data_IF_385557972457
#
_entry.id   IF_385557972457
#
_cell.length_a   1.000
_cell.length_b   1.000
_cell.length_c   1.000
_cell.angle_alpha   90.00
_cell.angle_beta   90.00
_cell.angle_gamma   90.00
#
_symmetry.space_group_name_H-M   'P 1'
#
loop_
_entity.id
_entity.type
_entity.pdbx_description
1 polymer ?
#
# COMPACT_ATOMS: atom_id res chain seq x y z
N UNK A 1 46.33 -20.50 7.76
CA UNK A 1 45.29 -20.02 6.66
C UNK A 1 43.74 -20.36 7.54
N UNK A 2 43.36 -19.02 7.70
CA UNK A 2 42.33 -18.77 8.12
C UNK A 2 41.50 -19.26 7.54
N UNK A 3 40.02 -19.87 8.16
CA UNK A 3 38.60 -20.38 6.83
C UNK A 3 37.77 -19.00 6.70
N UNK A 4 37.74 -18.41 5.09
CA UNK A 4 36.77 -17.68 5.18
C UNK A 4 35.29 -17.99 5.77
N UNK A 5 35.05 -16.87 6.54
CA UNK A 5 33.38 -16.73 6.85
C UNK A 5 32.74 -16.49 5.22
N UNK A 6 31.78 -17.42 4.47
CA UNK A 6 31.12 -16.76 3.80
C UNK A 6 29.63 -15.84 4.47
N UNK A 7 29.71 -14.71 4.71
CA UNK A 7 28.87 -13.95 4.18
C UNK A 7 27.30 -14.24 2.84
N UNK A 8 26.48 -15.05 3.99
CA UNK A 8 24.82 -15.21 2.99
C UNK A 8 24.73 -14.03 2.69
N UNK A 9 25.03 -13.65 1.44
CA UNK A 9 24.53 -12.41 0.95
C UNK A 9 23.22 -12.89 0.77
N UNK A 10 21.69 -12.38 1.16
CA UNK A 10 20.16 -12.02 1.29
C UNK A 10 20.26 -12.03 -0.24
N UNK A 11 19.55 -13.04 -0.77
CA UNK A 11 19.40 -13.29 -2.51
C UNK A 11 17.77 -12.23 -2.40
N UNK A 12 18.05 -10.97 -2.73
CA UNK A 12 16.68 -10.60 -3.16
C UNK A 12 16.35 -11.16 -4.35
N UNK A 13 14.76 -11.74 -4.15
CA UNK A 13 14.13 -12.18 -4.70
C UNK A 13 13.37 -11.14 -5.41
N UNK A 14 13.34 -10.83 -6.77
CA UNK A 14 12.69 -9.61 -7.39
C UNK A 14 11.92 -10.25 -8.14
N UNK A 15 10.72 -10.35 -8.08
CA UNK A 15 9.25 -11.12 -8.81
C UNK A 15 8.73 -9.44 -9.72
N UNK A 16 9.08 -9.88 -11.15
CA UNK A 16 8.26 -9.01 -12.19
C UNK A 16 6.58 -9.99 -12.35
N UNK A 17 5.50 -9.41 -12.69
CA UNK A 17 4.85 -9.91 -12.81
C UNK A 17 4.16 -8.55 -14.00
N UNK A 18 3.51 -9.22 -15.17
CA UNK A 18 2.38 -8.20 -16.09
C UNK A 18 0.91 -8.32 -15.32
N UNK A 19 -0.08 -7.90 -15.56
CA UNK A 19 -1.27 -7.20 -15.26
C UNK A 19 -2.08 -8.19 -14.96
N UNK A 20 -2.24 -9.57 -16.16
CA UNK A 20 -3.18 -10.75 -15.77
C UNK A 20 -2.54 -11.56 -15.09
N UNK A 21 -1.75 -11.75 -14.75
CA UNK A 21 -0.59 -12.64 -13.85
C UNK A 21 -0.22 -12.06 -12.42
N UNK A 22 -0.80 -10.72 -12.37
CA UNK A 22 -0.10 -9.74 -10.94
C UNK A 22 -1.07 -10.48 -9.71
N UNK A 23 -2.26 -10.99 -10.10
CA UNK A 23 -3.49 -11.12 -9.15
C UNK A 23 -2.73 -12.20 -7.73
N UNK A 24 -2.00 -13.26 -8.37
CA UNK A 24 -1.90 -14.30 -7.69
C UNK A 24 -0.68 -14.10 -6.92
N UNK A 25 0.90 -13.82 -7.60
CA UNK A 25 1.59 -13.19 -6.72
C UNK A 25 1.66 -12.08 -5.79
N UNK A 26 0.43 -11.14 -6.08
CA UNK A 26 0.58 -9.98 -4.95
C UNK A 26 -0.40 -10.70 -3.63
N UNK A 27 -1.34 -11.44 -4.25
CA UNK A 27 -2.47 -12.31 -2.75
C UNK A 27 -1.81 -13.05 -2.23
N UNK A 28 -0.55 -14.18 -2.91
CA UNK A 28 0.33 -14.91 -1.81
C UNK A 28 1.30 -14.33 -0.94
N UNK A 29 1.49 -13.01 -1.37
CA UNK A 29 2.29 -12.06 -0.58
C UNK A 29 1.50 -11.81 0.31
N UNK A 30 0.23 -11.05 0.07
CA UNK A 30 -0.42 -10.29 1.22
C UNK A 30 -1.34 -11.26 2.06
N UNK A 31 -1.48 -12.92 2.10
CA UNK A 31 -2.10 -13.57 2.26
C UNK A 31 -1.14 -14.17 3.46
N UNK A 32 0.55 -13.94 3.84
CA UNK A 32 1.53 -14.47 4.32
C UNK A 32 1.37 -13.57 5.06
N UNK A 33 1.06 -12.32 5.15
CA UNK A 33 1.57 -11.44 6.48
C UNK A 33 0.99 -11.70 7.74
N UNK A 34 1.67 -11.53 8.72
CA UNK A 34 1.95 -11.74 10.35
C UNK A 34 1.40 -10.65 11.28
N UNK A 35 2.60 -9.85 10.98
CA UNK A 35 2.18 -9.01 11.88
C UNK A 35 1.77 -7.19 11.27
N UNK A 36 1.82 -6.80 10.38
CA UNK A 36 1.75 -5.86 9.32
C UNK A 36 1.56 -5.33 7.90
N UNK A 37 0.62 -4.58 7.84
CA UNK A 37 0.11 -4.39 6.15
C UNK A 37 0.12 -2.81 6.07
N UNK A 38 0.63 -2.29 5.01
CA UNK A 38 0.73 -0.87 4.93
C UNK A 38 0.37 -1.07 3.44
N UNK A 39 -0.73 0.08 3.29
CA UNK A 39 -1.03 0.61 1.46
C UNK A 39 -1.18 1.67 1.23
N UNK A 40 -0.36 2.14 0.07
CA UNK A 40 -0.69 3.58 -0.12
C UNK A 40 -0.88 3.47 -1.58
N UNK A 41 -2.31 3.73 -1.98
CA UNK A 41 -3.59 3.06 -3.12
C UNK A 41 -3.79 4.40 -3.42
N UNK A 42 -3.86 5.03 -4.73
CA UNK A 42 -4.36 5.59 -5.32
C UNK A 42 -5.76 5.11 -5.78
N UNK A 43 -5.82 3.70 -6.26
CA UNK A 43 -7.87 3.49 -6.54
C UNK A 43 -7.47 1.98 -6.41
N UNK A 44 -8.60 1.54 -5.40
CA UNK A 44 -8.80 0.46 -4.73
C UNK A 44 -10.06 0.05 -4.88
N UNK A 45 -10.58 -1.03 -5.66
CA UNK A 45 -12.25 -1.61 -6.10
C UNK A 45 -11.90 -2.75 -6.54
N UNK A 46 -10.76 -3.67 -6.33
CA UNK A 46 -10.76 -5.08 -6.47
C UNK A 46 -11.04 -5.89 -5.11
N UNK A 47 -12.57 -6.43 -5.60
CA UNK A 47 -13.36 -7.32 -4.21
C UNK A 47 -12.09 -8.35 -4.20
N UNK A 48 -11.49 -8.78 -4.93
CA UNK A 48 -10.63 -10.12 -4.51
C UNK A 48 -9.30 -9.70 -3.00
N UNK A 49 -8.93 -8.55 -3.13
CA UNK A 49 -8.02 -8.06 -3.12
C UNK A 49 -8.47 -7.04 -1.77
N UNK A 50 -9.93 -6.90 -1.58
CA UNK A 50 -10.33 -6.08 -0.25
C UNK A 50 -10.54 -7.20 0.35
N UNK A 51 -11.36 -8.12 0.28
CA UNK A 51 -11.67 -9.25 1.20
C UNK A 51 -10.09 -10.14 1.50
N UNK A 52 -9.08 -10.21 1.00
CA UNK A 52 -7.76 -10.60 1.14
C UNK A 52 -7.22 -9.64 2.23
N UNK A 53 -7.61 -8.30 2.59
CA UNK A 53 -7.03 -6.85 3.26
C UNK A 53 -7.82 -7.53 4.62
N UNK A 54 -9.27 -7.63 4.49
CA UNK A 54 -10.54 -7.33 5.54
C UNK A 54 -9.71 -9.16 6.46
N UNK A 55 -9.54 -10.14 5.36
CA UNK A 55 -9.11 -11.40 6.67
C UNK A 55 -7.72 -11.09 7.01
N UNK A 56 -6.98 -10.54 6.82
CA UNK A 56 -5.62 -10.00 6.79
C UNK A 56 -5.74 -9.50 8.76
N UNK A 57 -6.65 -8.70 8.52
CA UNK A 57 -7.29 -7.63 9.92
C UNK A 57 -7.86 -8.50 10.62
N UNK A 58 -8.72 -9.30 10.38
CA UNK A 58 -9.57 -10.28 11.53
C UNK A 58 -8.64 -11.00 12.16
N UNK A 59 -7.59 -11.23 11.29
CA UNK A 59 -6.45 -12.40 11.74
C UNK A 59 -5.67 -11.54 12.78
N UNK A 60 -5.70 -9.93 13.00
CA UNK A 60 -5.19 -9.70 14.16
C UNK A 60 -3.63 -8.60 13.44
N UNK A 61 -3.36 -9.00 11.90
CA UNK A 61 -2.71 -7.78 11.63
C UNK A 61 -2.69 -6.55 11.34
N UNK A 62 -1.87 -6.01 11.89
CA UNK A 62 -2.02 -4.16 11.73
C UNK A 62 -2.31 -3.92 10.07
N UNK A 63 -3.41 -3.54 9.62
CA UNK A 63 -3.36 -3.19 8.62
C UNK A 63 -3.59 -1.36 8.69
N UNK A 64 -3.18 -0.60 8.03
CA UNK A 64 -3.11 0.61 8.00
C UNK A 64 -3.21 1.00 6.20
N UNK A 65 -3.91 2.14 5.72
CA UNK A 65 -4.30 2.45 4.17
C UNK A 65 -4.23 4.10 4.33
N UNK A 66 -3.27 4.68 3.44
CA UNK A 66 -3.58 5.40 2.67
C UNK A 66 -4.11 5.93 1.05
N UNK A 67 -4.95 6.46 0.46
CA UNK A 67 -5.46 6.49 -0.54
C UNK A 67 -5.77 7.98 -0.94
N UNK A 68 -6.37 7.89 -2.16
CA UNK A 68 -6.78 9.47 -2.93
C UNK A 68 -8.44 9.96 -2.00
N UNK A 69 -8.41 11.24 -1.83
CA UNK A 69 -10.00 11.46 -1.32
C UNK A 69 -10.70 11.13 -2.39
N UNK A 70 -10.74 11.61 -3.90
CA UNK A 70 -11.69 11.58 -4.68
C UNK A 70 -12.03 10.17 -5.18
N UNK A 71 -10.79 9.44 -5.35
CA UNK A 71 -11.13 7.85 -5.83
C UNK A 71 -11.50 6.74 -5.03
N UNK A 72 -10.93 7.27 -3.68
CA UNK A 72 -11.87 6.27 -2.07
C UNK A 72 -13.86 6.77 -2.19
N UNK A 73 -14.33 8.01 -3.29
CA UNK A 73 -15.29 8.29 -2.77
C UNK A 73 -16.30 7.48 -4.50
N UNK A 74 -15.37 6.77 -4.77
CA UNK A 74 -16.19 6.53 -6.21
C UNK A 74 -16.93 5.03 -5.83
N UNK A 75 -17.89 4.53 -6.70
CA UNK A 75 -18.67 3.73 -6.70
C UNK A 75 -17.84 2.46 -6.75
N UNK A 76 -17.69 1.24 -5.73
CA UNK A 76 -17.07 0.07 -6.00
C UNK A 76 -16.02 0.05 -5.68
N UNK A 77 -15.51 1.43 -4.72
CA UNK A 77 -14.39 1.73 -3.97
C UNK A 77 -14.36 0.29 -2.63
N UNK A 78 -13.04 -0.28 -2.36
CA UNK A 78 -13.32 -1.01 -1.70
C UNK A 78 -13.12 -0.01 -0.13
N UNK A 79 -12.37 1.31 0.04
CA UNK A 79 -12.56 1.94 0.94
C UNK A 79 -13.06 1.96 2.27
N UNK A 80 -14.29 1.79 1.70
CA UNK A 80 -15.70 2.06 2.93
C UNK A 80 -15.61 1.14 3.66
N UNK A 81 -15.68 -0.42 2.90
CA UNK A 81 -15.55 -1.36 3.97
C UNK A 81 -14.72 -1.82 4.27
N UNK A 82 -13.50 -1.59 3.91
CA UNK A 82 -12.27 -1.47 5.10
C UNK A 82 -12.54 -0.65 6.40
N UNK A 83 -12.93 0.98 6.02
CA UNK A 83 -12.99 1.26 7.18
C UNK A 83 -14.20 0.98 7.96
N UNK A 84 -15.37 0.29 7.54
CA UNK A 84 -16.21 -0.33 8.13
C UNK A 84 -15.62 -1.61 9.08
N UNK A 85 -14.88 -1.97 8.86
CA UNK A 85 -13.93 -3.28 9.66
C UNK A 85 -13.00 -2.92 10.26
N UNK A 86 -12.91 -1.35 10.40
CA UNK A 86 -12.42 -1.06 11.73
C UNK A 86 -10.58 -0.68 11.32
N UNK A 87 -10.16 -0.76 9.93
CA UNK A 87 -9.41 -0.58 9.48
C UNK A 87 -8.73 0.82 9.15
N UNK A 88 -7.89 1.12 9.98
CA UNK A 88 -7.06 2.54 9.75
C UNK A 88 -6.99 3.00 8.22
N UNK A 89 -7.67 4.44 7.72
CA UNK A 89 -7.03 4.94 6.64
C UNK A 89 -7.28 6.05 6.58
N UNK A 90 -6.67 6.92 5.81
CA UNK A 90 -6.13 8.39 5.60
C UNK A 90 -6.06 8.31 4.46
N UNK A 91 -6.37 9.77 3.95
CA UNK A 91 -6.35 10.20 2.74
C UNK A 91 -5.80 12.08 2.35
N UNK A 92 -5.45 12.30 1.19
CA UNK A 92 -4.99 13.91 0.95
C UNK A 92 -6.38 14.90 1.59
N UNK A 93 -6.31 16.05 1.49
CA UNK A 93 -7.04 17.04 1.34
C UNK A 93 -6.99 18.10 0.21
N UNK A 94 -7.66 17.44 -1.11
CA UNK A 94 -7.69 17.89 -2.28
C UNK A 94 -6.65 18.70 -2.65
N UNK A 95 -5.54 18.41 -2.49
CA UNK A 95 -3.72 19.27 -3.04
C UNK A 95 -3.17 18.16 -4.06
N UNK A 96 -3.72 17.70 -4.98
CA UNK A 96 -3.02 17.02 -6.08
C UNK A 96 -3.50 15.59 -5.61
N UNK A 97 -3.19 14.68 -6.31
CA UNK A 97 -3.54 13.26 -6.40
C UNK A 97 -2.44 12.47 -5.37
N UNK A 98 -2.94 11.55 -4.65
CA UNK A 98 -2.24 10.57 -3.75
C UNK A 98 -2.17 9.81 -4.22
N UNK A 99 -1.24 9.35 -5.67
CA UNK A 99 -0.53 8.78 -6.80
C UNK A 99 0.44 7.51 -6.59
N UNK A 100 0.54 7.28 -5.40
CA UNK A 100 1.70 6.06 -4.90
C UNK A 100 0.32 4.49 -5.39
N UNK A 101 1.02 3.82 -5.56
CA UNK A 101 0.64 2.47 -5.92
C UNK A 101 1.32 1.24 -5.34
N UNK A 102 1.71 1.38 -3.80
CA UNK A 102 2.55 0.36 -3.10
C UNK A 102 2.15 -0.18 -1.66
N UNK A 103 2.41 -1.40 -1.63
CA UNK A 103 2.16 -2.21 -0.65
C UNK A 103 3.64 -2.61 0.33
N UNK A 104 3.35 -2.39 2.01
CA UNK A 104 4.25 -3.13 2.49
C UNK A 104 4.49 -4.24 3.53
N UNK A 105 4.62 -5.23 2.87
CA UNK A 105 4.04 -6.67 3.82
C UNK A 105 5.16 -7.28 5.38
N UNK A 106 4.96 -6.75 6.43
CA UNK A 106 5.42 -6.92 7.87
C UNK A 106 6.77 -6.23 7.79
N UNK A 107 6.98 -5.52 7.41
CA UNK A 107 8.20 -4.19 6.88
C UNK A 107 9.16 -5.06 6.26
N UNK A 108 9.21 -5.76 5.48
CA UNK A 108 9.96 -6.69 4.99
C UNK A 108 9.83 -7.39 3.31
N UNK A 109 8.74 -6.74 2.78
CA UNK A 109 8.13 -7.22 1.43
C UNK A 109 8.23 -5.68 0.73
N UNK A 110 8.59 -5.31 0.07
CA UNK A 110 7.36 -4.13 -1.10
C UNK A 110 7.12 -4.87 -2.30
N UNK A 111 5.82 -4.45 -2.41
CA UNK A 111 4.64 -4.52 -3.66
C UNK A 111 4.54 -2.96 -4.23
N UNK A 112 5.18 -2.62 -5.40
CA UNK A 112 5.13 -1.90 -6.02
C UNK A 112 5.07 -2.12 -7.56
N UNK A 113 4.24 -0.88 -8.56
CA UNK A 113 4.51 -0.68 -10.14
C UNK A 113 3.54 0.00 -10.50
N UNK A 114 3.03 -0.16 -11.28
CA UNK A 114 1.96 1.28 -12.19
C UNK A 114 0.77 0.52 -11.64
N UNK A 115 0.33 -0.79 -11.13
CA UNK A 115 -1.38 -1.18 -10.64
C UNK A 115 -1.89 -0.58 -9.95
N UNK A 116 -2.79 0.04 -10.02
CA UNK A 116 -3.87 0.16 -9.49
C UNK A 116 -4.57 -1.09 -8.79
N UNK A 117 -4.87 -1.19 -8.04
CA UNK A 117 -5.46 -2.29 -7.30
C UNK A 117 -7.31 -2.56 -7.49
N UNK A 118 -7.65 -2.28 -9.32
CA UNK A 118 -8.68 -2.25 -9.56
C UNK A 118 -8.89 -3.30 -10.46
N UNK A 119 -10.33 -4.04 -10.79
CA UNK A 119 -10.64 -5.09 -11.23
C UNK A 119 -9.75 -4.94 -12.71
N UNK A 120 -10.34 -3.74 -13.38
CA UNK A 120 -10.10 -3.36 -14.72
C UNK A 120 -8.47 -3.00 -14.83
N UNK A 121 -7.28 -2.84 -13.75
CA UNK A 121 -6.27 -2.80 -13.62
C UNK A 121 -5.60 -4.13 -13.86
N UNK A 122 -6.47 -5.20 -13.31
CA UNK A 122 -5.44 -6.37 -13.29
C UNK A 122 -6.28 -7.65 -14.45
N UNK A 123 -7.21 -6.75 -14.76
CA UNK A 123 -7.49 -8.29 -15.53
C UNK A 123 -7.51 -7.01 -17.41
N UNK A 124 -7.19 -6.08 -17.55
CA UNK A 124 -7.30 -5.52 -18.83
C UNK A 124 -6.68 -4.66 -19.01
N UNK A 125 -5.37 -3.49 -18.15
CA UNK A 125 -4.86 -2.58 -18.37
C UNK A 125 -3.11 -3.73 -18.44
N UNK A 126 -2.18 -3.09 -19.42
CA UNK A 126 -0.72 -2.91 -19.35
C UNK A 126 -0.05 -2.83 -18.32
N UNK A 127 -0.26 -2.82 -16.69
CA UNK A 127 0.64 -2.61 -15.78
C UNK A 127 1.55 -3.80 -15.52
N UNK A 128 2.52 -3.10 -14.76
CA UNK A 128 3.78 -3.59 -13.40
C UNK A 128 3.75 -3.80 -12.29
N UNK A 129 4.02 -4.64 -11.77
CA UNK A 129 3.98 -5.37 -10.35
C UNK A 129 5.54 -5.90 -10.15
N UNK A 130 6.54 -5.26 -9.29
CA UNK A 130 7.74 -5.26 -8.72
C UNK A 130 7.14 -5.82 -7.15
N UNK A 131 7.95 -7.03 -7.07
CA UNK A 131 7.89 -7.35 -5.87
C UNK A 131 9.75 -7.70 -5.22
N UNK A 132 9.70 -7.36 -4.41
CA UNK A 132 10.96 -7.50 -3.76
C UNK A 132 11.22 -7.33 -2.36
N UNK A 133 11.94 -8.89 -1.37
CA UNK A 133 12.73 -8.24 -0.89
C UNK A 133 14.25 -7.77 -0.13
N UNK A 134 14.24 -6.74 -0.30
CA UNK A 134 15.18 -5.87 -0.48
C UNK A 134 15.22 -4.79 0.88
N UNK A 135 15.59 -4.90 1.81
CA UNK A 135 15.47 -4.32 3.45
C UNK A 135 15.66 -2.56 3.26
N UNK A 136 17.03 -2.23 1.90
CA UNK A 136 16.99 -0.91 1.77
C UNK A 136 16.12 -0.33 1.30
N UNK A 137 14.92 -0.92 -0.30
CA UNK A 137 13.50 -0.20 -0.88
C UNK A 137 12.77 -0.57 0.29
N UNK A 138 12.73 -1.28 1.09
CA UNK A 138 11.86 -1.26 1.77
C UNK A 138 11.43 -0.54 3.01
N UNK A 139 12.84 -0.31 3.28
CA UNK A 139 12.76 0.87 4.34
C UNK A 139 12.16 2.04 3.60
N UNK A 140 12.97 2.70 2.78
CA UNK A 140 12.96 3.90 2.42
C UNK A 140 11.27 4.38 1.88
N UNK A 141 10.37 2.91 0.99
CA UNK A 141 9.05 3.11 1.24
C UNK A 141 8.13 3.19 2.33
N UNK A 142 8.81 2.82 3.77
CA UNK A 142 8.20 2.66 4.60
C UNK A 142 8.67 4.24 5.10
N UNK A 143 9.41 4.36 5.11
CA UNK A 143 9.44 5.95 5.33
C UNK A 143 8.85 6.80 4.94
N UNK A 144 8.89 6.48 3.88
CA UNK A 144 7.92 7.49 2.63
C UNK A 144 6.10 7.24 2.99
N UNK A 145 6.13 5.96 3.65
CA UNK A 145 4.22 5.61 3.88
C UNK A 145 4.25 6.10 5.55
N UNK A 146 5.09 6.10 6.17
CA UNK A 146 4.76 7.03 7.63
C UNK A 146 5.00 8.61 7.37
N UNK A 147 5.66 8.94 6.29
CA UNK A 147 5.43 10.71 6.26
C UNK A 147 4.29 11.02 5.51
N UNK A 148 3.94 10.43 4.52
CA UNK A 148 2.25 10.51 3.82
C UNK A 148 1.21 10.38 5.44
N UNK A 149 1.41 9.09 6.28
CA UNK A 149 0.51 9.17 6.98
C UNK A 149 0.72 10.28 8.17
N UNK A 150 1.38 11.17 9.01
CA UNK A 150 1.79 11.93 9.75
C UNK A 150 1.17 12.98 8.67
N UNK A 151 1.45 13.23 7.69
CA UNK A 151 1.15 14.47 6.66
C UNK A 151 -0.62 14.42 6.54
N UNK A 152 -0.85 13.28 6.39
CA UNK A 152 -2.92 13.35 6.34
C UNK A 152 -2.95 12.90 7.98
N UNK A 153 -2.56 12.98 8.98
CA UNK A 153 -3.29 12.90 10.13
C UNK A 153 -4.19 14.28 9.90
N UNK A 154 -5.72 12.80 10.32
CA UNK A 154 -6.86 13.50 10.88
C UNK A 154 -6.56 14.87 11.95
N UNK A 155 -6.24 14.72 12.76
CA UNK A 155 -6.22 15.73 13.74
C UNK A 155 -5.57 17.43 13.79
N UNK A 156 -4.83 16.72 12.30
CA UNK A 156 -4.49 18.48 11.67
C UNK A 156 -4.72 18.94 10.73
N UNK A 157 -6.51 18.66 10.37
CA UNK A 157 -7.03 18.65 9.31
C UNK A 157 -7.31 20.28 10.07
N UNK A 158 -7.41 21.03 8.66
CA UNK A 158 -8.27 22.52 9.03
C UNK A 158 -9.52 22.42 8.11
N UNK A 159 -10.64 22.39 9.18
CA UNK A 159 -11.80 22.63 8.55
C UNK A 159 -12.57 23.72 8.03
N UNK A 160 -11.55 24.81 8.76
CA UNK A 160 -11.92 26.71 7.96
C UNK A 160 -10.47 26.93 7.59
N UNK A 161 -10.67 27.73 6.57
CA UNK A 161 -9.03 28.57 6.08
C UNK A 161 -8.97 29.43 7.55
N UNK A 162 -8.02 28.94 7.87
CA UNK A 162 -7.02 30.05 8.20
C UNK A 162 -6.98 31.77 7.92
N UNK A 163 -7.51 32.70 8.49
CA UNK A 163 -7.61 33.95 8.05
C UNK A 163 -5.79 34.49 7.89
N UNK A 164 -5.76 34.24 6.34
CA UNK A 164 -4.46 34.71 6.11
C UNK A 164 -4.31 36.51 6.51
N UNK A 165 -3.54 36.13 7.60
CA UNK A 165 -2.82 37.61 8.51
C UNK A 165 -2.41 38.23 7.18
N UNK A 166 -2.83 39.20 6.59
CA UNK A 166 -1.94 40.00 5.76
C UNK A 166 -0.74 40.72 5.93
N UNK A 167 0.25 40.59 6.01
CA UNK A 167 1.70 41.32 6.17
C UNK A 167 1.52 42.25 5.35
#
# INVERSE_FOLDING_TARGET
MGPLRWQVAAAAAVGLALAMEALLPVLRWLLAARASLELCLFAFSSPQLGRAVQLLHQRGVRVRVVTDCDYMALNGSQIGLLRKAGIQVRHDQDLGYMHHKFAIVDKKVLITGSLNWTTQAIQNNRENVLIMEDEEYVKLFLEEFERIWEEFNPAKYTFFPQEKKTQ
#
